data_IF_636841584658
#
_entry.id   IF_636841584658
#
_cell.length_a   1.000
_cell.length_b   1.000
_cell.length_c   1.000
_cell.angle_alpha   90.00
_cell.angle_beta   90.00
_cell.angle_gamma   90.00
#
_symmetry.space_group_name_H-M   'P 1'
#
loop_
_entity.id
_entity.type
_entity.pdbx_description
1 polymer ?
#
# COMPACT_ATOMS: atom_id res chain seq x y z
N UNK A 1 -22.35 1.29 5.51
CA UNK A 1 -21.54 0.70 4.02
C UNK A 1 -21.29 1.88 3.56
N UNK A 2 -19.77 1.90 3.04
CA UNK A 2 -19.53 2.74 2.18
C UNK A 2 -20.03 2.68 1.14
N UNK A 3 -20.07 4.05 -0.01
CA UNK A 3 -20.94 3.46 -1.24
C UNK A 3 -20.04 4.41 -1.85
N UNK A 4 -19.16 3.91 -2.91
CA UNK A 4 -18.37 4.73 -3.80
C UNK A 4 -18.95 5.47 -5.06
N UNK A 5 -18.59 6.68 -5.46
CA UNK A 5 -18.76 7.06 -6.70
C UNK A 5 -19.28 6.46 -7.73
N UNK A 6 -20.11 6.56 -8.33
CA UNK A 6 -20.31 6.36 -9.32
C UNK A 6 -19.55 7.08 -10.46
N UNK A 7 -19.38 8.01 -10.00
CA UNK A 7 -17.97 9.35 -11.07
C UNK A 7 -17.32 9.08 -10.99
N UNK A 8 -16.25 8.20 -10.27
CA UNK A 8 -14.59 8.24 -9.88
C UNK A 8 -13.90 8.24 -10.64
N UNK A 9 -13.85 7.92 -12.35
CA UNK A 9 -13.47 7.72 -13.01
C UNK A 9 -13.56 8.72 -14.11
N UNK A 10 -14.78 9.73 -14.15
CA UNK A 10 -14.87 10.69 -14.93
C UNK A 10 -13.58 11.71 -15.04
N UNK A 11 -13.00 12.08 -14.10
CA UNK A 11 -11.92 13.81 -13.79
C UNK A 11 -10.55 13.25 -13.96
N UNK A 12 -10.21 12.05 -13.38
CA UNK A 12 -9.04 10.89 -13.44
C UNK A 12 -8.52 10.70 -14.61
N UNK A 13 -7.00 11.24 -15.09
CA UNK A 13 -6.57 10.93 -16.00
C UNK A 13 -5.36 9.54 -16.02
N UNK A 14 -5.25 8.38 -16.25
CA UNK A 14 -4.77 7.37 -16.36
C UNK A 14 -3.68 6.78 -17.39
N UNK A 15 -2.35 6.84 -17.24
CA UNK A 15 -1.26 6.31 -17.85
C UNK A 15 -0.91 5.05 -17.83
N UNK A 16 -0.19 4.64 -18.93
CA UNK A 16 0.56 3.30 -18.53
C UNK A 16 1.67 3.31 -17.70
N UNK A 17 1.86 2.58 -17.10
CA UNK A 17 3.10 2.01 -16.37
C UNK A 17 3.90 1.37 -17.07
N UNK A 18 4.51 2.19 -18.34
CA UNK A 18 6.08 1.47 -19.26
C UNK A 18 4.98 0.14 -19.97
N UNK A 19 5.54 -0.45 -19.70
CA UNK A 19 5.07 -2.46 -20.46
C UNK A 19 4.22 -3.39 -20.05
N UNK A 20 4.13 -2.83 -18.79
CA UNK A 20 3.61 -3.70 -17.36
C UNK A 20 2.00 -4.04 -17.92
N UNK A 21 1.36 -3.51 -18.34
CA UNK A 21 0.22 -3.89 -18.97
C UNK A 21 -1.11 -2.81 -17.12
N UNK A 22 -0.35 -2.16 -16.49
CA UNK A 22 -0.98 -1.76 -15.96
C UNK A 22 -0.90 -0.29 -16.24
N UNK A 23 -2.08 0.73 -15.78
CA UNK A 23 -2.79 2.25 -15.94
C UNK A 23 -2.94 2.52 -14.61
N UNK A 24 -1.67 3.99 -14.71
CA UNK A 24 -2.05 4.44 -12.77
C UNK A 24 -2.52 5.59 -13.10
N UNK A 25 -3.09 6.17 -11.98
CA UNK A 25 -3.75 7.49 -12.07
C UNK A 25 -2.83 8.59 -12.32
N UNK A 26 -3.16 9.75 -12.59
CA UNK A 26 -2.17 10.76 -12.47
C UNK A 26 -1.59 11.29 -10.84
N UNK A 27 -2.21 10.99 -9.94
CA UNK A 27 -1.64 10.75 -8.59
C UNK A 27 -2.21 9.77 -7.83
N UNK A 28 -1.48 9.14 -7.02
CA UNK A 28 -1.36 8.07 -6.32
C UNK A 28 -1.74 8.64 -4.97
N UNK A 29 -2.24 7.83 -3.53
CA UNK A 29 -2.22 8.31 -2.27
C UNK A 29 -0.83 7.19 -1.76
N UNK A 30 -0.15 8.54 -1.14
CA UNK A 30 1.32 8.00 -0.56
C UNK A 30 0.52 7.93 0.99
N UNK A 31 0.97 6.28 1.95
CA UNK A 31 0.34 6.15 3.57
C UNK A 31 1.56 6.42 4.02
N UNK A 32 2.16 7.05 4.11
CA UNK A 32 3.83 7.17 5.03
C UNK A 32 2.92 8.21 6.34
N UNK A 33 2.43 9.12 5.88
CA UNK A 33 2.16 10.17 6.58
C UNK A 33 0.47 9.62 7.38
N UNK A 34 -0.18 10.21 9.03
CA UNK A 34 -1.56 10.27 8.89
C UNK A 34 -2.54 8.81 8.85
N UNK A 35 -1.15 7.57 8.31
CA UNK A 35 -1.73 6.20 8.80
C UNK A 35 -1.14 5.17 10.12
N UNK A 36 -0.47 5.92 10.81
CA UNK A 36 0.19 4.92 11.87
C UNK A 36 -0.54 4.97 12.56
N UNK A 37 0.05 4.47 13.86
CA UNK A 37 -1.17 4.07 15.12
C UNK A 37 -1.08 5.11 15.78
N UNK A 38 -0.92 6.14 15.82
CA UNK A 38 -1.00 7.39 15.95
C UNK A 38 -2.37 8.09 15.53
N UNK A 39 -2.14 7.85 14.55
CA UNK A 39 -3.52 8.98 13.79
C UNK A 39 -4.99 8.49 13.86
N UNK A 40 -5.90 9.53 13.70
CA UNK A 40 -7.32 8.92 13.64
C UNK A 40 -7.89 8.13 12.63
N UNK A 41 -8.37 7.22 13.43
CA UNK A 41 -8.96 6.00 12.53
C UNK A 41 -9.86 6.52 11.31
N UNK A 42 -10.65 7.23 11.94
CA UNK A 42 -11.80 7.90 11.10
C UNK A 42 -10.92 8.70 9.90
N UNK A 43 -10.14 9.40 10.35
CA UNK A 43 -9.44 10.66 9.46
C UNK A 43 -9.25 9.95 8.42
N UNK A 44 -8.25 8.41 8.57
CA UNK A 44 -7.63 7.49 7.33
C UNK A 44 -8.62 7.24 6.68
N UNK A 45 -9.68 6.85 7.15
CA UNK A 45 -11.00 6.55 6.07
C UNK A 45 -11.28 7.34 5.43
N UNK A 46 -11.90 8.72 5.84
CA UNK A 46 -12.02 9.79 4.95
C UNK A 46 -10.90 9.97 3.96
N UNK A 47 -10.16 10.24 4.50
CA UNK A 47 -9.18 10.07 3.20
C UNK A 47 -8.90 9.35 2.39
N UNK A 48 -9.01 7.68 2.71
CA UNK A 48 -9.11 6.59 1.59
C UNK A 48 -10.61 7.09 0.37
N UNK A 49 -11.58 7.16 1.70
CA UNK A 49 -13.14 7.28 0.93
C UNK A 49 -12.90 8.52 -0.39
N UNK A 50 -12.26 9.73 0.04
CA UNK A 50 -12.23 10.96 -0.98
C UNK A 50 -11.15 10.13 -2.23
N UNK A 51 -10.04 9.82 -1.44
CA UNK A 51 -9.23 9.89 -2.70
C UNK A 51 -9.69 8.51 -3.46
N UNK A 52 -10.37 7.56 -3.08
CA UNK A 52 -11.15 6.92 -4.28
C UNK A 52 -11.98 7.19 -5.03
N UNK A 53 -13.47 8.09 -4.34
CA UNK A 53 -14.04 8.93 -5.04
C UNK A 53 -13.59 9.93 -6.19
N UNK A 54 -12.65 9.91 -5.68
CA UNK A 54 -12.17 11.12 -7.21
C UNK A 54 -11.34 10.21 -7.93
N UNK A 55 -11.02 9.18 -8.10
CA UNK A 55 -10.75 8.27 -8.73
C UNK A 55 -8.74 7.66 -8.69
N UNK A 56 -8.19 8.33 -7.84
CA UNK A 56 -7.05 7.63 -7.12
C UNK A 56 -7.40 5.92 -6.67
N UNK A 57 -6.65 5.14 -7.63
CA UNK A 57 -6.90 3.69 -7.56
C UNK A 57 -5.49 3.82 -7.15
N UNK A 58 -4.05 3.90 -6.83
CA UNK A 58 -3.18 3.52 -6.57
C UNK A 58 -2.77 4.37 -5.29
N UNK A 59 -3.10 3.63 -4.43
CA UNK A 59 -2.39 3.30 -2.50
C UNK A 59 -1.11 2.69 -2.43
N UNK A 60 -0.14 3.57 -1.89
CA UNK A 60 1.58 3.19 -2.34
C UNK A 60 1.74 2.95 -0.19
N UNK A 61 2.18 1.85 0.04
CA UNK A 61 2.77 1.57 1.50
C UNK A 61 4.22 1.29 1.52
N UNK A 62 4.56 0.83 2.78
CA UNK A 62 5.95 0.10 2.92
C UNK A 62 5.31 -0.74 3.96
N UNK A 63 6.31 -1.82 4.09
CA UNK A 63 6.13 -2.50 5.54
C UNK A 63 6.97 -1.48 6.40
N UNK A 64 7.27 -0.55 6.70
CA UNK A 64 7.80 0.26 7.68
C UNK A 64 6.85 1.71 7.36
N UNK A 65 6.17 1.97 7.52
CA UNK A 65 5.12 3.13 7.29
C UNK A 65 5.05 3.06 8.88
N UNK A 66 4.35 4.23 8.98
CA UNK A 66 3.07 4.81 10.58
C UNK A 66 4.62 4.94 11.35
N UNK A 67 4.57 5.68 12.32
CA UNK A 67 5.32 5.59 13.64
C UNK A 67 5.79 4.56 13.62
N UNK A 68 4.96 3.43 14.77
CA UNK A 68 4.97 2.07 14.46
C UNK A 68 5.16 1.08 13.18
N UNK A 69 6.27 0.80 12.45
CA UNK A 69 6.66 0.28 11.34
C UNK A 69 5.33 -0.76 11.50
N UNK A 70 4.66 -0.97 10.43
CA UNK A 70 3.44 -2.09 9.73
C UNK A 70 2.15 -1.20 9.97
N UNK A 71 2.19 -0.22 10.90
CA UNK A 71 0.83 0.18 11.69
C UNK A 71 -0.06 0.54 10.58
N UNK A 72 0.84 1.35 9.40
CA UNK A 72 0.00 1.66 8.29
C UNK A 72 -0.72 0.89 7.72
N UNK A 73 0.32 -0.64 7.18
CA UNK A 73 -0.34 -1.54 6.29
C UNK A 73 -1.45 -1.92 7.24
N UNK A 74 -1.40 -2.00 8.53
CA UNK A 74 -2.19 -2.83 9.35
C UNK A 74 -3.49 -1.66 9.50
N UNK A 75 -3.89 -0.71 9.57
CA UNK A 75 -4.77 0.43 9.45
C UNK A 75 -5.43 0.41 8.39
N UNK A 76 -4.60 0.61 7.13
CA UNK A 76 -5.37 0.13 5.79
C UNK A 76 -6.30 -1.04 5.25
N UNK A 77 -5.49 -1.84 5.83
CA UNK A 77 -6.01 -3.32 5.72
C UNK A 77 -7.10 -3.42 6.13
N UNK A 78 -7.30 -3.17 7.63
CA UNK A 78 -8.93 -3.02 8.47
C UNK A 78 -9.52 -2.19 7.93
N UNK A 79 -9.25 -0.80 6.77
CA UNK A 79 -10.52 -0.16 6.19
C UNK A 79 -11.09 -0.94 5.15
N UNK A 80 -9.58 -1.42 4.12
CA UNK A 80 -10.31 -2.34 2.67
C UNK A 80 -10.83 -3.38 3.44
N UNK A 81 -10.70 -4.34 4.60
CA UNK A 81 -11.63 -5.28 5.00
C UNK A 81 -13.13 -4.73 5.13
N UNK A 82 -13.06 -3.78 5.50
CA UNK A 82 -14.62 -3.56 6.13
C UNK A 82 -15.29 -2.32 5.06
N UNK A 83 -14.34 -2.01 3.96
CA UNK A 83 -15.24 -0.88 3.15
C UNK A 83 -14.73 -1.17 1.41
N UNK A 84 -13.80 -1.72 1.72
CA UNK A 84 -13.33 -1.87 -0.26
C UNK A 84 -13.26 -3.15 -0.66
N UNK A 85 -13.32 -4.20 -0.15
CA UNK A 85 -13.07 -5.78 -0.37
C UNK A 85 -13.96 -6.20 -1.60
N UNK A 86 -15.29 -4.96 -2.07
CA UNK A 86 -16.20 -5.50 -3.04
C UNK A 86 -15.14 -5.18 -4.72
N UNK A 87 -14.67 -3.99 -4.09
CA UNK A 87 -13.57 -2.93 -4.85
C UNK A 87 -12.20 -3.52 -5.19
N UNK A 88 -11.44 -4.44 -4.63
CA UNK A 88 -9.85 -5.13 -4.70
C UNK A 88 -9.77 -4.90 -5.82
N UNK A 89 -10.33 -5.33 -7.09
CA UNK A 89 -10.05 -5.62 -8.37
C UNK A 89 -9.82 -4.10 -9.34
N UNK A 90 -10.58 -3.15 -8.42
CA UNK A 90 -10.30 -1.60 -8.92
C UNK A 90 -9.25 -0.95 -8.17
N UNK A 91 -8.67 -1.52 -7.57
CA UNK A 91 -7.54 -0.77 -7.01
C UNK A 91 -6.14 -1.15 -7.10
N UNK A 92 -4.96 -0.93 -7.42
CA UNK A 92 -3.36 -0.71 -7.87
C UNK A 92 -3.09 -0.91 -6.21
N UNK A 93 -2.52 -1.96 -5.27
CA UNK A 93 -1.77 -1.69 -4.19
C UNK A 93 -0.35 -1.88 -3.99
N UNK A 94 0.56 -1.24 -3.49
CA UNK A 94 1.86 -1.39 -3.79
C UNK A 94 2.39 -1.21 -2.43
N UNK A 95 3.09 -1.93 -1.68
CA UNK A 95 4.24 -2.02 -1.23
C UNK A 95 5.70 -2.21 -0.98
N UNK A 96 6.33 -1.60 -0.38
CA UNK A 96 7.93 -2.32 -0.42
C UNK A 96 8.39 -2.64 1.15
N UNK A 97 9.95 -3.40 0.61
CA UNK A 97 10.76 -3.67 1.99
C UNK A 97 12.37 -2.77 1.51
N UNK A 98 13.04 -3.28 2.69
CA UNK A 98 14.67 -2.74 2.40
C UNK A 98 15.11 -2.03 3.82
N UNK A 99 14.01 -1.56 4.80
CA UNK A 99 14.71 -1.35 5.77
C UNK A 99 14.46 -2.08 7.21
N UNK A 100 15.01 -1.91 7.86
CA UNK A 100 14.80 -2.91 8.97
C UNK A 100 13.85 -3.17 9.78
N UNK A 101 13.21 -4.09 10.13
CA UNK A 101 12.08 -4.32 10.48
C UNK A 101 12.26 -5.32 11.48
N UNK A 102 13.10 -6.05 11.90
CA UNK A 102 13.50 -7.06 13.22
C UNK A 102 14.59 -7.29 13.72
N UNK A 103 15.07 -7.63 14.66
CA UNK A 103 16.58 -7.95 15.13
C UNK A 103 17.18 -8.79 14.22
N UNK A 104 18.50 -9.03 14.24
CA UNK A 104 19.34 -10.01 13.69
C UNK A 104 19.54 -9.89 12.10
N UNK A 105 20.19 -10.89 11.82
CA UNK A 105 21.14 -10.43 10.52
C UNK A 105 20.20 -10.81 9.34
N UNK A 106 18.93 -10.71 9.18
CA UNK A 106 17.85 -10.86 8.29
C UNK A 106 16.54 -10.28 8.26
N UNK A 107 16.79 -9.01 9.27
CA UNK A 107 15.15 -8.33 9.03
C UNK A 107 16.01 -6.66 7.99
N UNK A 108 16.45 -6.81 7.09
CA UNK A 108 17.17 -6.13 6.67
C UNK A 108 17.74 -6.05 4.97
N UNK A 109 17.80 -4.80 4.39
CA UNK A 109 18.24 -5.33 3.56
C UNK A 109 17.54 -6.14 2.32
N UNK A 110 18.40 -6.23 0.96
CA UNK A 110 17.36 -6.76 -0.55
C UNK A 110 17.77 -7.97 -0.53
N UNK A 111 17.85 -9.35 0.39
CA UNK A 111 18.26 -10.64 0.44
C UNK A 111 17.17 -11.18 -0.41
N UNK A 112 17.16 -12.02 -0.99
CA UNK A 112 15.39 -12.94 -1.75
C UNK A 112 14.64 -13.17 -0.27
N UNK A 113 15.51 -13.69 0.64
CA UNK A 113 15.03 -14.14 1.75
C UNK A 113 14.62 -12.99 3.09
N UNK A 114 15.10 -11.77 3.00
CA UNK A 114 14.15 -10.69 3.36
C UNK A 114 12.92 -9.99 2.72
N UNK A 115 13.12 -10.02 1.52
CA UNK A 115 12.07 -9.63 0.85
C UNK A 115 10.76 -10.75 0.96
N UNK A 116 10.82 -11.48 0.87
CA UNK A 116 9.53 -12.55 0.49
C UNK A 116 9.44 -12.57 2.06
N UNK A 117 9.97 -12.93 3.06
CA UNK A 117 9.50 -12.86 4.41
C UNK A 117 8.75 -11.44 4.99
N UNK A 118 9.29 -10.21 4.44
CA UNK A 118 8.41 -9.05 4.58
C UNK A 118 7.43 -8.95 3.50
N UNK A 119 7.25 -9.29 2.21
CA UNK A 119 5.99 -9.40 1.58
C UNK A 119 5.15 -10.81 2.23
N UNK A 120 5.22 -11.47 2.80
CA UNK A 120 4.48 -12.41 3.27
C UNK A 120 3.47 -11.83 4.92
N UNK A 121 4.79 -11.10 5.58
CA UNK A 121 4.02 -10.12 6.57
C UNK A 121 3.06 -9.11 6.76
N UNK A 122 3.54 -8.60 4.99
CA UNK A 122 2.95 -7.31 5.00
C UNK A 122 1.42 -7.77 4.17
N UNK A 123 1.10 -8.76 3.60
CA UNK A 123 0.04 -9.24 3.20
C UNK A 123 -0.82 -9.93 4.75
N UNK A 124 -0.16 -10.06 5.27
CA UNK A 124 -0.71 -10.50 6.91
C UNK A 124 -1.41 -9.77 7.45
N UNK A 125 -0.55 -8.37 7.36
CA UNK A 125 -0.90 -6.84 8.26
C UNK A 125 -2.00 -6.73 7.09
N UNK A 126 -2.19 -6.60 5.75
CA UNK A 126 -3.15 -6.32 5.25
C UNK A 126 -4.81 -6.79 5.02
N UNK A 127 -4.50 -7.89 5.13
CA UNK A 127 -5.32 -9.28 4.88
C UNK A 127 -5.50 -9.16 3.64
N UNK A 128 -4.53 -9.29 2.51
CA UNK A 128 -4.25 -9.22 1.44
C UNK A 128 -3.80 -10.85 1.13
N UNK A 129 -4.04 -11.08 -0.44
CA UNK A 129 -3.93 -12.42 -1.11
C UNK A 129 -2.61 -11.85 -1.57
N UNK A 130 -2.33 -10.95 -2.04
CA UNK A 130 -1.41 -10.17 -3.16
C UNK A 130 -1.63 -8.71 -3.08
N UNK A 131 -0.17 -7.97 -3.43
CA UNK A 131 0.01 -6.70 -3.89
C UNK A 131 0.36 -6.75 -5.21
N UNK A 132 0.03 -5.67 -6.08
CA UNK A 132 -0.36 -5.31 -7.15
C UNK A 132 1.23 -4.71 -8.17
N UNK A 133 2.03 -4.34 -7.17
CA UNK A 133 3.34 -3.82 -6.96
C UNK A 133 4.22 -3.88 -5.86
N UNK A 134 5.45 -4.42 -6.04
CA UNK A 134 6.06 -4.83 -5.01
C UNK A 134 7.88 -3.93 -5.02
N UNK A 135 8.31 -3.05 -4.23
CA UNK A 135 8.91 -2.46 -4.60
C UNK A 135 10.35 -2.82 -3.69
N UNK A 136 11.48 -2.84 -4.15
CA UNK A 136 13.15 -2.92 -2.86
C UNK A 136 12.62 -1.46 -2.98
N UNK A 137 12.82 -1.14 -1.39
CA UNK A 137 12.82 0.02 -0.94
C UNK A 137 13.82 1.66 -0.69
N UNK A 138 15.15 0.67 -0.65
CA UNK A 138 16.04 1.45 -0.93
C UNK A 138 17.21 0.62 -1.90
N UNK A 139 18.30 1.27 -2.64
CA UNK A 139 19.11 0.07 -2.97
C UNK A 139 20.26 -0.62 -2.17
N UNK A 140 20.51 -1.74 -2.03
CA UNK A 140 21.28 -2.83 -1.58
C UNK A 140 22.54 -3.36 -2.18
N UNK A 141 23.42 -2.84 -1.69
CA UNK A 141 24.92 -2.64 -2.70
C UNK A 141 25.57 -4.01 -2.16
N UNK A 142 25.32 -4.60 -1.54
CA UNK A 142 25.40 -6.15 -1.04
C UNK A 142 25.18 -7.05 -1.94
N UNK A 143 23.92 -7.17 -2.34
CA UNK A 143 22.89 -8.63 -2.79
C UNK A 143 22.83 -7.36 -4.49
N UNK A 144 23.65 -8.66 -5.30
CA UNK A 144 23.00 -8.55 -6.95
C UNK A 144 21.80 -8.50 -7.03
#
# INVERSE_FOLDING_TARGET
>A
MYQVSKERYQTMKYHRCGKSGLKLPAVSLGLWHNFGDTASYENMKQILFTAFDNGITHFDLANNYGPKPGSAESNFGSIVKDNFMNYRDEMIISTKAGYDMWAGPYGDGGSRKYLLASLDQSLKRMGLEYVDIYYHHRMDKETP
#
